data_IF_979084886687
#
_entry.id   IF_979084886687
#
_cell.length_a   1.000
_cell.length_b   1.000
_cell.length_c   1.000
_cell.angle_alpha   90.00
_cell.angle_beta   90.00
_cell.angle_gamma   90.00
#
_symmetry.space_group_name_H-M   'P 1'
#
loop_
_entity.id
_entity.type
_entity.pdbx_description
1 polymer ?
#
# COMPACT_ATOMS: atom_id res chain seq x y z
N UNK A 1 5.38 3.38 -27.52
CA UNK A 1 4.00 1.97 -26.81
C UNK A 1 4.32 1.78 -25.14
N UNK A 2 5.37 1.52 -25.16
CA UNK A 2 5.74 0.96 -23.81
C UNK A 2 6.02 2.31 -22.91
N UNK A 3 6.13 3.41 -23.74
CA UNK A 3 5.78 4.89 -22.01
C UNK A 3 4.94 4.84 -21.66
N UNK A 4 3.58 4.96 -22.78
CA UNK A 4 2.25 5.23 -22.69
C UNK A 4 1.84 4.05 -21.28
N UNK A 5 2.35 2.59 -21.78
CA UNK A 5 2.10 1.55 -20.93
C UNK A 5 2.29 1.55 -19.59
N UNK A 6 3.50 1.83 -19.65
CA UNK A 6 3.92 2.56 -17.97
C UNK A 6 3.41 3.42 -17.40
N UNK A 7 3.13 4.23 -17.89
CA UNK A 7 2.31 5.77 -17.47
C UNK A 7 1.38 5.31 -17.05
N UNK A 8 0.10 4.41 -17.60
CA UNK A 8 -0.98 3.89 -17.42
C UNK A 8 -1.18 3.10 -16.57
N UNK A 9 -0.15 2.18 -15.98
CA UNK A 9 0.01 1.43 -15.31
C UNK A 9 0.05 1.90 -14.00
N UNK A 10 1.03 2.48 -14.04
CA UNK A 10 1.99 3.52 -12.41
C UNK A 10 0.60 4.49 -12.27
N UNK A 11 0.24 5.18 -12.89
CA UNK A 11 -1.44 5.65 -12.31
C UNK A 11 -2.55 4.92 -11.41
N UNK A 12 -2.67 3.46 -12.32
CA UNK A 12 -3.50 2.50 -11.41
C UNK A 12 -2.94 1.89 -10.60
N UNK A 13 -1.95 2.00 -10.65
CA UNK A 13 -0.77 1.74 -9.24
C UNK A 13 -1.03 2.36 -8.11
N UNK A 14 -0.43 3.54 -8.71
CA UNK A 14 -0.51 4.56 -7.44
C UNK A 14 -1.97 4.63 -6.89
N UNK A 15 -3.01 4.63 -7.71
CA UNK A 15 -4.68 4.62 -6.76
C UNK A 15 -5.02 3.15 -6.18
N UNK A 16 -4.60 2.20 -7.02
CA UNK A 16 -4.74 0.71 -6.08
C UNK A 16 -4.09 0.94 -4.77
N UNK A 17 -2.88 1.34 -4.66
CA UNK A 17 -2.20 1.84 -3.63
C UNK A 17 -2.26 2.40 -2.35
N UNK A 18 -3.10 3.62 -2.81
CA UNK A 18 -4.01 4.34 -2.42
C UNK A 18 -4.96 4.02 -1.33
N UNK A 19 -6.05 3.00 -2.39
CA UNK A 19 -7.00 2.58 -2.03
C UNK A 19 -6.79 0.91 -0.37
N UNK A 20 -5.62 0.61 -0.96
CA UNK A 20 -5.69 -0.72 -0.13
C UNK A 20 -5.23 -0.27 1.19
N UNK A 21 -4.94 0.39 1.74
CA UNK A 21 -4.98 0.97 3.19
C UNK A 21 -6.56 1.29 4.28
N UNK A 22 -7.53 1.88 3.13
CA UNK A 22 -8.12 2.43 3.67
C UNK A 22 -9.39 1.64 4.25
N UNK A 23 -9.46 0.42 3.63
CA UNK A 23 -10.29 -0.67 4.18
C UNK A 23 -9.27 -1.44 5.29
N UNK A 24 -8.00 -1.09 5.80
CA UNK A 24 -7.73 -1.39 6.88
C UNK A 24 -7.89 -0.71 8.17
N UNK A 25 -7.99 0.46 8.51
CA UNK A 25 -8.49 1.33 9.27
C UNK A 25 -10.10 1.12 9.67
N UNK A 26 -9.89 -0.08 10.71
CA UNK A 26 -10.83 -0.95 11.21
C UNK A 26 -11.93 0.35 12.02
N UNK A 27 -11.25 1.25 12.72
CA UNK A 27 -11.94 1.92 14.02
C UNK A 27 -12.63 3.33 12.82
N UNK A 28 -12.05 3.54 11.69
CA UNK A 28 -12.99 4.84 10.91
C UNK A 28 -13.98 4.10 10.05
N UNK A 29 -14.19 3.00 9.74
CA UNK A 29 -14.31 2.22 9.24
C UNK A 29 -16.22 1.82 10.30
N UNK A 30 -15.75 1.93 11.60
CA UNK A 30 -16.66 1.19 12.86
C UNK A 30 -17.01 2.90 13.09
N UNK A 31 -16.53 3.82 12.86
CA UNK A 31 -17.21 5.18 12.83
C UNK A 31 -17.83 5.66 11.57
N UNK A 32 -17.86 5.41 10.38
CA UNK A 32 -18.67 5.50 9.21
C UNK A 32 -19.67 4.84 8.91
N UNK A 33 -19.55 3.52 9.67
CA UNK A 33 -21.15 2.47 10.29
C UNK A 33 -21.93 2.98 11.01
N UNK A 34 -21.30 3.93 11.88
CA UNK A 34 -22.17 4.04 13.30
C UNK A 34 -22.79 5.58 12.79
N UNK A 35 -22.27 6.46 12.03
CA UNK A 35 -22.49 7.86 11.67
C UNK A 35 -23.66 7.85 11.34
N UNK A 36 -25.01 8.59 11.50
CA UNK A 36 -26.39 8.42 11.01
C UNK A 36 -26.45 9.07 9.98
N UNK A 37 -25.31 9.67 8.93
CA UNK A 37 -25.27 10.13 8.02
C UNK A 37 -25.35 8.84 6.42
N UNK A 38 -25.08 7.83 7.32
CA UNK A 38 -25.11 7.02 6.23
C UNK A 38 -26.37 5.75 6.40
N UNK A 39 -27.28 6.86 6.07
CA UNK A 39 -28.40 5.91 6.25
C UNK A 39 -28.76 5.19 5.03
N UNK A 40 -27.38 4.97 4.36
CA UNK A 40 -28.24 3.88 2.49
C UNK A 40 -27.58 2.02 3.33
N UNK A 41 -28.80 1.54 3.50
CA UNK A 41 -28.14 -0.27 3.72
C UNK A 41 -27.29 -0.62 2.91
N UNK A 42 -27.31 0.20 1.16
CA UNK A 42 -26.40 -0.13 0.11
C UNK A 42 -25.10 0.18 0.50
N UNK A 43 -24.87 1.33 1.06
CA UNK A 43 -23.43 1.68 1.38
C UNK A 43 -22.89 1.07 2.87
N UNK A 44 -23.82 1.07 3.95
CA UNK A 44 -23.62 -0.01 4.92
C UNK A 44 -22.86 -1.65 4.33
N UNK A 45 -23.70 -2.08 3.51
CA UNK A 45 -23.14 -3.28 2.79
C UNK A 45 -21.77 -3.46 2.33
N UNK A 46 -21.71 -2.43 1.68
CA UNK A 46 -20.38 -2.11 0.85
C UNK A 46 -19.31 -2.10 1.80
N UNK A 47 -19.28 -1.11 2.80
CA UNK A 47 -18.36 -1.32 3.83
C UNK A 47 -18.37 -2.15 4.76
N UNK A 48 -19.01 -3.24 4.92
CA UNK A 48 -18.72 -4.55 5.16
C UNK A 48 -18.16 -5.49 4.48
N UNK A 49 -17.95 -5.26 3.21
CA UNK A 49 -17.77 -6.46 2.47
C UNK A 49 -15.53 -5.72 1.98
N UNK A 50 -14.95 -4.45 2.77
CA UNK A 50 -14.45 -3.97 3.03
C UNK A 50 -13.00 -5.11 2.98
N UNK A 51 -12.95 -5.93 3.35
CA UNK A 51 -11.98 -7.35 3.32
C UNK A 51 -12.12 -7.38 1.67
N UNK A 52 -13.04 -7.79 1.22
CA UNK A 52 -13.38 -8.24 -0.24
C UNK A 52 -12.38 -6.67 -1.08
N UNK A 53 -12.95 -5.80 -0.70
CA UNK A 53 -12.64 -5.08 -1.21
C UNK A 53 -10.45 -4.61 -1.21
N UNK A 54 -9.96 -4.52 0.02
CA UNK A 54 -9.01 -4.86 -0.08
C UNK A 54 -8.16 -5.90 -0.95
N UNK A 55 -8.68 -6.98 -1.16
CA UNK A 55 -8.22 -8.32 -1.90
C UNK A 55 -8.46 -7.78 -3.11
N UNK A 56 -9.35 -7.19 -3.49
CA UNK A 56 -9.31 -6.77 -5.17
C UNK A 56 -8.52 -5.89 -5.62
N UNK A 57 -8.27 -4.86 -4.55
CA UNK A 57 -7.14 -3.77 -4.45
C UNK A 57 -5.95 -4.64 -5.19
N UNK A 58 -5.77 -5.57 -3.73
CA UNK A 58 -4.49 -6.36 -4.15
C UNK A 58 -3.83 -7.24 -5.24
N UNK A 59 -5.13 -7.95 -5.65
CA UNK A 59 -5.41 -8.66 -6.91
C UNK A 59 -4.83 -7.72 -8.31
N UNK A 60 -5.96 -6.28 -7.94
CA UNK A 60 -5.05 -5.50 -8.81
C UNK A 60 -3.44 -4.87 -9.22
N UNK A 61 -3.20 -4.55 -8.10
CA UNK A 61 -1.81 -4.86 -8.07
C UNK A 61 -0.78 -5.30 -8.28
N UNK A 62 -1.10 -6.48 -7.96
CA UNK A 62 0.12 -7.75 -8.51
C UNK A 62 0.05 -7.71 -9.67
N UNK A 63 -1.07 -7.77 -10.80
CA UNK A 63 -1.50 -7.80 -12.04
C UNK A 63 -0.82 -6.30 -12.68
N UNK A 64 -1.18 -5.37 -12.45
CA UNK A 64 -0.58 -4.06 -12.97
C UNK A 64 0.94 -3.91 -12.64
N UNK A 65 1.37 -4.11 -11.88
CA UNK A 65 2.28 -4.39 -11.52
C UNK A 65 3.66 -5.10 -12.25
N UNK A 66 2.72 -6.89 -12.51
CA UNK A 66 3.65 -7.41 -13.71
C UNK A 66 3.59 -6.57 -15.37
N UNK A 67 2.32 -6.17 -15.63
CA UNK A 67 2.42 -5.18 -17.04
C UNK A 67 3.26 -3.97 -16.66
N UNK A 68 3.39 -3.43 -15.68
CA UNK A 68 4.08 -2.13 -14.96
C UNK A 68 5.67 -3.00 -15.82
N UNK A 69 6.01 -3.84 -14.97
CA UNK A 69 7.57 -4.31 -15.08
C UNK A 69 7.85 -4.65 -16.59
N UNK A 70 6.64 -5.45 -17.21
CA UNK A 70 7.07 -5.61 -18.54
C UNK A 70 7.07 -4.32 -19.50
N UNK A 71 6.22 -3.18 -19.29
CA UNK A 71 6.51 -2.02 -20.14
C UNK A 71 7.48 -1.56 -19.96
N UNK A 72 8.36 -1.36 -18.72
CA UNK A 72 9.67 -0.59 -18.11
C UNK A 72 10.89 -1.73 -18.72
N UNK A 73 10.97 -2.87 -18.88
CA UNK A 73 11.84 -3.93 -19.93
C UNK A 73 11.65 -3.18 -20.96
N UNK A 74 10.70 -3.51 -21.76
CA UNK A 74 10.28 -3.00 -23.20
C UNK A 74 11.41 -1.19 -23.51
N UNK A 75 10.80 -0.93 -22.49
CA UNK A 75 11.70 1.10 -22.48
C UNK A 75 12.98 0.87 -22.18
N UNK A 76 13.59 0.17 -21.34
CA UNK A 76 14.72 0.05 -21.12
C UNK A 76 15.69 -0.44 -22.25
N UNK A 77 14.91 -1.38 -22.74
CA UNK A 77 15.47 -1.63 -24.14
C UNK A 77 15.41 -1.13 -25.42
N UNK A 78 14.77 -0.53 -25.34
CA UNK A 78 14.44 0.77 -26.77
C UNK A 78 15.42 1.76 -26.19
N UNK A 79 15.87 2.41 -24.80
CA UNK A 79 16.79 3.30 -24.22
C UNK A 79 18.02 2.73 -24.99
N UNK A 80 18.29 1.71 -24.49
CA UNK A 80 20.05 0.69 -24.79
C UNK A 80 19.89 1.14 -26.48
N UNK A 81 19.17 0.50 -26.83
CA UNK A 81 19.23 0.70 -28.30
C UNK A 81 19.31 2.21 -29.24
N UNK A 82 18.22 3.09 -28.43
CA UNK A 82 17.99 4.48 -29.40
C UNK A 82 18.93 5.80 -28.51
N UNK A 83 20.21 5.16 -28.51
CA UNK A 83 21.07 6.23 -27.98
C UNK A 83 22.07 7.28 -28.85
N UNK A 84 21.36 8.66 -28.28
CA UNK A 84 21.81 9.63 -29.46
C UNK A 84 22.67 10.64 -28.27
N UNK A 85 23.74 10.48 -29.01
CA UNK A 85 24.64 11.84 -28.86
C UNK A 85 24.10 13.40 -28.96
N UNK A 86 23.39 13.52 -29.22
CA UNK A 86 22.81 14.76 -29.80
C UNK A 86 22.28 15.70 -28.68
N UNK A 87 21.31 14.15 -27.58
CA UNK A 87 20.66 14.51 -26.57
C UNK A 87 20.97 13.92 -25.11
N UNK A 88 22.17 14.42 -24.95
CA UNK A 88 23.08 13.93 -23.52
C UNK A 88 21.78 13.52 -22.13
N UNK A 89 21.15 14.80 -22.19
CA UNK A 89 20.33 14.80 -21.09
C UNK A 89 18.80 13.74 -21.19
N UNK A 90 18.78 12.84 -22.19
CA UNK A 90 17.32 12.28 -22.52
C UNK A 90 17.83 10.67 -22.18
N UNK A 91 19.35 10.23 -22.42
CA UNK A 91 19.96 9.29 -22.77
C UNK A 91 20.34 9.24 -21.05
N UNK A 92 19.65 7.34 -20.91
CA UNK A 92 20.06 7.12 -19.41
C UNK A 92 21.16 6.47 -19.31
N UNK A 93 22.34 5.77 -20.43
CA UNK A 93 23.53 5.76 -20.09
C UNK A 93 24.52 6.56 -20.35
N UNK A 94 25.51 6.71 -19.98
CA UNK A 94 26.89 7.55 -19.94
C UNK A 94 27.49 7.36 -20.77
N UNK A 95 27.51 6.36 -21.94
CA UNK A 95 28.23 5.91 -23.15
C UNK A 95 27.72 5.12 -23.83
N UNK A 96 27.77 5.19 -24.85
CA UNK A 96 27.13 4.09 -26.04
C UNK A 96 27.93 2.88 -26.33
N UNK A 97 26.72 1.99 -25.99
CA UNK A 97 27.14 0.86 -25.57
C UNK A 97 27.06 0.26 -24.24
N UNK A 98 27.38 0.86 -23.38
CA UNK A 98 27.97 0.92 -21.74
C UNK A 98 26.99 -0.17 -20.81
N UNK A 99 25.65 -0.31 -21.83
CA UNK A 99 24.68 -0.87 -20.96
C UNK A 99 24.03 -2.62 -21.14
N UNK A 100 24.26 -3.80 -20.77
CA UNK A 100 23.18 -4.55 -20.46
C UNK A 100 22.39 -4.39 -19.88
N UNK A 101 21.10 -4.49 -20.53
CA UNK A 101 20.13 -4.81 -19.71
C UNK A 101 19.92 -4.35 -17.83
N UNK A 102 20.55 -5.29 -17.26
CA UNK A 102 20.69 -5.43 -15.68
C UNK A 102 21.54 -4.56 -15.34
N UNK A 103 22.91 -3.79 -15.73
CA UNK A 103 23.27 -2.45 -15.22
C UNK A 103 22.35 -1.01 -15.12
N UNK A 104 21.56 -1.25 -16.33
CA UNK A 104 20.08 -0.09 -16.26
C UNK A 104 19.28 -0.40 -15.12
N UNK A 105 18.63 -1.72 -14.65
CA UNK A 105 18.25 -1.63 -14.00
C UNK A 105 19.05 -1.82 -12.23
N UNK A 106 19.88 -1.84 -12.52
CA UNK A 106 20.38 -1.92 -11.47
C UNK A 106 21.36 -0.68 -10.79
N UNK A 107 21.46 -0.04 -11.52
CA UNK A 107 22.44 1.08 -10.59
C UNK A 107 21.28 2.37 -10.72
N UNK A 108 20.19 2.56 -11.75
CA UNK A 108 19.60 3.81 -11.46
C UNK A 108 18.58 3.44 -10.19
N UNK A 109 18.35 4.10 -9.51
CA UNK A 109 17.53 4.07 -8.56
C UNK A 109 16.22 3.40 -8.72
N UNK A 110 15.16 3.61 -9.71
CA UNK A 110 14.07 3.17 -9.98
C UNK A 110 13.92 2.04 -10.59
N UNK A 111 14.80 1.17 -10.95
CA UNK A 111 15.39 0.02 -11.10
C UNK A 111 15.53 -0.84 -10.04
N UNK A 112 16.51 -0.59 -9.37
CA UNK A 112 16.84 -1.18 -7.97
C UNK A 112 15.72 -1.27 -7.00
N UNK A 113 15.02 0.01 -6.43
CA UNK A 113 13.98 0.08 -6.21
C UNK A 113 12.71 -0.89 -6.14
N UNK A 114 12.62 -0.81 -7.89
CA UNK A 114 11.38 -1.25 -8.46
C UNK A 114 11.81 -2.86 -8.25
N UNK A 115 12.71 -3.79 -8.34
CA UNK A 115 13.35 -4.70 -8.43
C UNK A 115 12.88 -5.45 -7.13
N UNK A 116 13.34 -4.28 -5.46
CA UNK A 116 13.11 -4.99 -4.46
C UNK A 116 11.58 -5.01 -4.31
N UNK A 117 11.17 -3.99 -4.70
CA UNK A 117 9.47 -3.91 -4.62
C UNK A 117 8.61 -4.95 -5.38
N UNK A 118 9.36 -5.33 -6.31
CA UNK A 118 8.79 -6.68 -6.49
C UNK A 118 8.88 -7.97 -6.43
N UNK A 119 10.11 -8.21 -5.40
CA UNK A 119 10.23 -9.72 -4.81
C UNK A 119 9.68 -9.40 -3.63
N UNK A 120 9.41 -8.06 -2.36
CA UNK A 120 8.56 -8.10 -1.63
C UNK A 120 7.18 -8.42 -1.65
N UNK A 121 6.82 -7.72 -2.80
CA UNK A 121 5.41 -7.67 -3.39
C UNK A 121 4.65 -9.60 -3.55
N UNK A 122 5.92 -10.13 -4.36
CA UNK A 122 5.77 -11.34 -4.82
C UNK A 122 5.49 -12.39 -3.03
N UNK A 123 6.68 -11.79 -2.26
CA UNK A 123 6.70 -12.67 -1.31
C UNK A 123 5.39 -12.26 -0.40
N UNK A 124 4.70 -11.13 -0.13
CA UNK A 124 3.34 -10.99 0.25
C UNK A 124 2.08 -11.34 -0.67
N UNK A 125 2.11 -11.24 -1.48
CA UNK A 125 1.07 -12.09 -2.92
C UNK A 125 1.06 -13.51 -2.77
N UNK A 126 1.66 -14.17 -2.24
CA UNK A 126 2.27 -15.34 -2.33
C UNK A 126 1.53 -15.79 -0.59
N UNK A 127 2.38 -15.10 0.29
CA UNK A 127 2.15 -15.73 1.81
C UNK A 127 0.19 -15.58 2.14
N UNK A 128 -0.18 -14.29 0.96
CA UNK A 128 -1.85 -13.94 1.46
C UNK A 128 -2.76 -14.86 0.56
N UNK A 129 -1.91 -16.38 0.14
CA UNK A 129 -3.06 -17.19 -0.47
C UNK A 129 -3.73 -17.95 0.67
N UNK A 130 -4.58 -18.35 0.15
CA UNK A 130 -5.83 -18.99 1.20
C UNK A 130 -4.81 -20.63 1.41
N UNK A 131 -4.22 -21.18 0.52
CA UNK A 131 -3.18 -22.43 1.17
C UNK A 131 -2.52 -21.94 2.31
N UNK A 132 -1.45 -20.92 1.81
CA UNK A 132 -0.45 -20.71 3.05
C UNK A 132 -1.53 -19.69 4.53
N UNK A 133 -2.27 -19.00 4.61
CA UNK A 133 -2.87 -18.44 5.63
C UNK A 133 -3.33 -19.57 6.16
N UNK A 134 -4.19 -20.85 5.75
CA UNK A 134 -4.71 -21.74 6.36
C UNK A 134 -4.08 -22.57 6.92
N UNK A 135 -2.81 -22.80 6.57
CA UNK A 135 -1.72 -23.28 7.14
C UNK A 135 -0.55 -23.12 8.23
N UNK A 136 -0.83 -21.69 8.07
CA UNK A 136 0.24 -21.27 8.69
C UNK A 136 -0.08 -19.63 8.62
N UNK A 137 -0.57 -18.82 10.10
CA UNK A 137 -1.07 -17.82 9.83
C UNK A 137 -0.09 -16.96 10.26
N UNK A 138 1.44 -16.94 10.77
CA UNK A 138 1.94 -16.10 11.14
C UNK A 138 2.85 -16.17 10.14
N UNK A 139 3.11 -16.66 9.39
CA UNK A 139 3.62 -16.74 8.06
C UNK A 139 3.02 -15.56 7.12
N UNK A 140 1.71 -15.48 7.56
CA UNK A 140 1.09 -14.51 6.33
C UNK A 140 1.13 -13.20 7.08
N UNK A 141 1.38 -13.12 8.65
CA UNK A 141 1.19 -12.25 9.30
C UNK A 141 2.47 -11.58 9.21
N UNK A 142 3.89 -11.90 9.09
CA UNK A 142 4.93 -11.61 9.30
C UNK A 142 5.40 -10.87 7.86
N UNK A 143 5.22 -11.46 6.81
CA UNK A 143 5.36 -11.27 5.20
C UNK A 143 4.05 -9.93 4.99
N UNK A 144 3.17 -10.12 5.24
CA UNK A 144 2.08 -8.87 4.97
C UNK A 144 2.49 -7.46 5.65
N UNK A 145 3.56 -7.46 7.04
CA UNK A 145 4.13 -6.72 7.24
C UNK A 145 5.35 -6.09 7.05
N UNK A 146 5.87 -6.64 6.00
CA UNK A 146 6.73 -5.96 4.68
C UNK A 146 5.89 -4.88 4.15
N UNK A 147 4.62 -4.58 4.35
CA UNK A 147 3.62 -3.18 3.36
C UNK A 147 4.56 -1.96 3.82
N UNK A 148 4.83 -1.83 5.20
CA UNK A 148 5.80 -0.81 5.62
C UNK A 148 7.08 -0.57 4.22
N UNK A 149 8.11 -1.46 3.91
CA UNK A 149 9.19 -1.46 3.53
C UNK A 149 8.50 -1.26 1.95
N UNK A 150 7.76 -1.80 1.26
CA UNK A 150 7.02 -1.68 0.21
C UNK A 150 6.84 -0.18 0.17
N UNK A 151 5.94 0.28 1.09
CA UNK A 151 5.55 1.66 0.63
C UNK A 151 6.81 3.06 0.66
N UNK A 152 8.26 2.30 1.59
CA UNK A 152 8.91 3.45 1.81
C UNK A 152 9.80 3.26 0.43
N UNK A 153 9.70 2.14 -0.03
CA UNK A 153 10.56 1.66 -1.48
C UNK A 153 9.74 2.06 -2.30
N UNK A 154 8.47 2.50 -2.22
CA UNK A 154 7.89 3.01 -3.57
C UNK A 154 8.22 4.29 -3.49
N UNK A 155 8.11 5.43 -2.15
CA UNK A 155 8.61 6.68 -1.83
C UNK A 155 9.63 6.46 -2.89
N UNK A 156 11.01 6.34 -2.75
CA UNK A 156 11.93 6.46 -3.18
C UNK A 156 12.12 6.09 -4.42
N UNK A 157 11.10 5.14 -5.34
CA UNK A 157 10.92 4.98 -6.44
C UNK A 157 10.94 5.47 -7.39
N UNK A 158 9.75 6.63 -6.91
CA UNK A 158 9.19 7.64 -7.80
C UNK A 158 10.28 8.87 -8.06
N UNK A 159 11.40 9.08 -6.86
CA UNK A 159 12.06 10.45 -6.34
C UNK A 159 13.30 10.05 -7.74
N UNK A 160 13.59 9.02 -8.86
CA UNK A 160 14.72 9.03 -9.39
C UNK A 160 14.58 9.89 -10.69
N UNK A 161 13.43 10.50 -11.25
CA UNK A 161 13.49 11.67 -12.13
C UNK A 161 14.06 11.38 -13.43
N UNK A 162 13.47 9.87 -14.04
CA UNK A 162 13.99 9.57 -15.20
C UNK A 162 13.79 9.94 -16.18
N UNK A 163 11.84 10.33 -15.99
CA UNK A 163 11.16 10.80 -17.42
C UNK A 163 11.17 11.86 -17.11
N UNK A 164 12.31 12.58 -18.61
CA UNK A 164 12.16 14.29 -18.81
C UNK A 164 11.20 14.57 -20.00
N UNK A 165 10.28 15.77 -19.15
CA UNK A 165 9.92 16.52 -20.69
C UNK A 165 10.56 17.69 -21.32
N UNK A 166 10.22 18.05 -22.40
CA UNK A 166 11.14 19.10 -22.62
C UNK A 166 10.06 20.56 -22.47
N UNK A 167 10.69 21.23 -21.90
CA UNK A 167 10.10 22.97 -21.39
C UNK A 167 10.26 23.56 -22.74
N UNK A 168 11.27 23.31 -23.32
CA UNK A 168 11.37 24.90 -23.95
C UNK A 168 10.94 24.07 -25.62
N UNK A 169 9.57 24.44 -26.11
CA UNK A 169 8.95 23.82 -27.07
C UNK A 169 8.83 24.74 -28.29
N UNK A 170 8.94 25.92 -27.75
CA UNK A 170 8.42 27.02 -28.64
C UNK A 170 9.57 27.52 -28.66
N UNK A 171 11.25 27.57 -28.05
CA UNK A 171 11.92 28.47 -28.92
C UNK A 171 13.22 26.82 -29.55
N UNK A 172 12.77 25.67 -29.56
CA UNK A 172 13.13 24.07 -30.02
C UNK A 172 12.26 23.43 -30.12
N UNK A 173 11.07 23.85 -31.21
CA UNK A 173 10.55 22.35 -31.53
C UNK A 173 11.36 20.93 -32.17
N UNK A 174 10.93 20.00 -32.13
CA UNK A 174 11.26 18.65 -32.55
C UNK A 174 11.34 18.71 -33.75
N UNK A 175 12.36 18.30 -34.20
CA UNK A 175 13.03 18.03 -35.77
C UNK A 175 13.48 19.79 -36.36
N UNK A 176 13.39 21.13 -35.60
CA UNK A 176 13.92 22.08 -35.91
C UNK A 176 15.26 22.07 -36.63
N UNK A 177 15.77 22.53 -37.21
CA UNK A 177 17.33 22.52 -37.86
C UNK A 177 18.35 23.63 -36.74
N UNK A 178 19.13 23.23 -37.07
CA UNK A 178 20.63 23.85 -36.16
C UNK A 178 21.47 24.43 -37.17
N UNK A 179 21.71 25.19 -37.44
CA UNK A 179 22.91 25.31 -38.47
C UNK A 179 24.48 25.66 -37.57
N UNK A 180 24.68 26.20 -36.31
CA UNK A 180 25.63 25.69 -35.60
C UNK A 180 26.22 24.60 -35.50
N UNK A 181 25.23 23.30 -35.37
CA UNK A 181 25.58 22.02 -35.21
C UNK A 181 26.24 21.63 -36.62
N UNK A 182 25.73 22.11 -37.58
CA UNK A 182 26.16 21.73 -39.32
C UNK A 182 27.05 22.48 -39.65
N UNK A 183 27.81 23.41 -39.38
CA UNK A 183 28.97 24.33 -39.24
C UNK A 183 29.91 23.59 -39.07
N UNK A 184 30.29 22.50 -38.55
CA UNK A 184 31.14 21.94 -37.46
C UNK A 184 31.15 20.72 -38.50
N UNK A 185 30.00 20.00 -38.80
CA UNK A 185 30.40 18.67 -39.65
C UNK A 185 30.82 19.20 -40.96
N UNK A 186 30.40 20.29 -41.55
CA UNK A 186 30.63 20.91 -43.09
C UNK A 186 32.04 21.55 -43.09
N UNK A 187 33.34 20.96 -42.85
CA UNK A 187 34.42 21.00 -43.35
C UNK A 187 34.18 20.09 -44.38
N UNK A 188 33.48 19.21 -44.64
CA UNK A 188 33.53 18.06 -45.60
C UNK A 188 32.60 18.30 -47.56
N UNK A 189 32.38 19.28 -47.14
CA UNK A 189 30.71 19.00 -47.95
C UNK A 189 30.97 20.17 -49.63
N UNK A 190 31.65 20.77 -50.10
CA UNK A 190 32.01 21.61 -51.05
C UNK A 190 31.15 21.35 -52.26
N UNK A 191 30.14 19.74 -52.19
CA UNK A 191 30.31 19.02 -53.84
C UNK A 191 28.70 19.14 -53.96
N UNK A 192 27.49 19.83 -52.72
CA UNK A 192 25.83 19.46 -52.72
C UNK A 192 25.69 21.12 -53.37
N UNK A 193 26.38 21.83 -53.10
CA UNK A 193 26.23 23.45 -53.82
C UNK A 193 26.64 23.63 -55.28
N UNK A 194 27.63 22.91 -55.77
CA UNK A 194 27.70 22.66 -57.72
C UNK A 194 26.95 22.53 -58.41
N UNK A 195 25.99 21.93 -57.25
CA UNK A 195 25.20 20.46 -58.50
C UNK A 195 23.61 21.24 -58.92
N UNK A 196 23.37 22.41 -57.88
CA UNK A 196 21.78 23.06 -57.97
C UNK A 196 21.69 24.30 -59.11
N UNK A 197 23.14 24.62 -59.07
CA UNK A 197 22.97 26.10 -59.83
C UNK A 197 24.39 26.05 -60.93
N UNK A 198 23.98 25.71 -62.45
CA UNK A 198 25.15 25.40 -63.06
C UNK A 198 25.69 27.05 -64.04
N UNK A 199 24.98 28.05 -63.50
CA UNK A 199 24.72 29.39 -64.20
C UNK A 199 25.02 30.57 -63.18
N UNK A 200 26.18 30.77 -62.39
CA UNK A 200 26.22 31.75 -61.70
C UNK A 200 27.51 32.05 -61.92
N UNK A 201 27.98 33.42 -63.10
CA UNK A 201 29.34 33.15 -62.74
C UNK A 201 29.93 34.61 -62.01
N UNK A 202 31.19 34.86 -61.89
CA UNK A 202 31.95 35.37 -60.82
C UNK A 202 31.87 36.42 -61.03
N UNK A 203 31.37 37.75 -60.62
CA UNK A 203 32.08 39.19 -61.02
C UNK A 203 32.49 39.87 -59.19
N UNK A 204 32.98 40.53 -59.39
CA UNK A 204 33.47 40.93 -57.66
C UNK A 204 32.22 42.18 -57.54
N UNK A 205 32.38 41.67 -56.03
CA UNK A 205 32.21 43.09 -55.08
C UNK A 205 32.37 44.44 -54.64
N UNK A 206 31.28 45.58 -55.12
CA UNK A 206 31.86 46.61 -54.80
C UNK A 206 30.97 46.74 -53.26
N UNK A 207 31.80 47.23 -52.16
CA UNK A 207 31.11 47.77 -51.00
C UNK A 207 30.06 48.67 -50.91
N UNK A 208 29.60 48.66 -49.76
CA UNK A 208 28.18 49.39 -49.08
C UNK A 208 26.78 49.01 -49.74
N UNK A 209 26.30 48.53 -49.17
CA UNK A 209 24.67 48.73 -48.41
C UNK A 209 24.36 47.86 -46.98
N UNK A 210 23.68 48.60 -46.47
CA UNK A 210 22.84 48.44 -45.27
C UNK A 210 21.61 46.94 -44.80
N UNK A 211 22.29 46.37 -43.98
CA UNK A 211 21.18 44.99 -43.34
C UNK A 211 19.74 45.39 -44.02
N UNK A 212 19.39 44.11 -45.03
CA UNK A 212 18.13 43.71 -45.10
C UNK A 212 17.63 42.48 -44.26
N UNK A 213 16.55 43.04 -43.57
CA UNK A 213 15.37 42.22 -42.70
C UNK A 213 15.50 40.44 -43.69
N UNK A 214 15.96 39.65 -42.44
CA UNK A 214 15.75 38.23 -42.71
C UNK A 214 14.26 37.98 -42.75
N UNK A 215 13.58 38.33 -43.87
CA UNK A 215 12.17 37.58 -44.52
C UNK A 215 12.10 37.24 -46.49
N UNK A 216 12.77 35.62 -45.70
CA UNK A 216 12.90 34.84 -46.55
C UNK A 216 12.18 33.27 -45.32
N UNK A 217 11.41 33.37 -45.01
CA UNK A 217 10.67 32.03 -44.40
C UNK A 217 10.56 31.44 -45.29
N UNK A 218 11.04 30.33 -45.40
CA UNK A 218 10.76 29.13 -46.01
C UNK A 218 10.03 28.09 -45.32
N UNK A 219 9.09 28.33 -45.47
CA UNK A 219 7.56 27.36 -44.73
C UNK A 219 7.99 25.60 -44.59
N UNK A 220 9.47 25.29 -44.90
CA UNK A 220 9.43 23.84 -44.37
C UNK A 220 10.83 23.19 -43.71
N UNK A 221 11.71 25.05 -42.76
CA UNK A 221 12.60 24.63 -42.16
C UNK A 221 12.82 25.32 -40.97
N UNK A 222 12.15 24.90 -39.24
CA UNK A 222 12.12 25.98 -38.52
C UNK A 222 13.32 26.01 -37.68
N UNK A 223 14.08 26.70 -37.44
CA UNK A 223 15.42 27.24 -37.17
C UNK A 223 15.58 26.98 -35.80
N UNK A 224 16.55 26.15 -35.06
CA UNK A 224 16.28 26.35 -33.35
C UNK A 224 16.69 27.52 -32.72
N UNK A 225 15.96 27.84 -32.35
CA UNK A 225 16.70 29.66 -31.68
C UNK A 225 17.65 29.03 -30.31
N UNK A 226 17.00 27.89 -29.31
CA UNK A 226 18.00 27.68 -28.46
C UNK A 226 18.20 26.21 -28.14
N UNK A 227 18.97 25.55 -27.78
CA UNK A 227 19.15 24.11 -27.18
C UNK A 227 18.03 23.92 -26.18
N UNK A 228 17.77 22.51 -26.49
CA UNK A 228 16.20 21.82 -25.76
C UNK A 228 16.79 21.95 -24.39
N UNK A 229 16.05 22.32 -23.27
CA UNK A 229 16.08 22.35 -22.04
C UNK A 229 15.14 20.72 -21.87
N UNK A 230 15.59 19.96 -20.77
CA UNK A 230 14.41 18.93 -20.37
C UNK A 230 14.31 18.99 -18.65
N UNK A 231 13.49 19.05 -18.35
CA UNK A 231 13.07 18.52 -16.96
C UNK A 231 12.30 16.88 -16.76
N UNK A 232 12.82 16.91 -15.13
CA UNK A 232 12.23 16.06 -14.68
C UNK A 232 10.29 16.19 -14.64
N UNK A 233 9.55 15.06 -14.45
CA UNK A 233 8.59 15.19 -13.90
C UNK A 233 7.70 14.94 -12.48
N UNK A 234 7.70 16.15 -12.07
CA UNK A 234 6.86 16.05 -10.34
C UNK A 234 6.32 14.77 -10.18
N UNK A 235 6.77 13.90 -9.08
CA UNK A 235 6.74 12.41 -9.06
C UNK A 235 5.21 13.09 -7.80
N UNK A 236 3.89 12.92 -8.41
CA UNK A 236 2.89 12.59 -8.22
C UNK A 236 1.99 11.60 -7.31
N UNK A 237 2.72 10.61 -7.50
CA UNK A 237 2.43 9.40 -6.29
C UNK A 237 2.53 10.04 -4.77
N UNK A 238 3.30 10.95 -4.28
CA UNK A 238 3.65 11.43 -2.97
C UNK A 238 2.06 12.24 -2.90
N UNK A 239 1.16 13.01 -3.47
CA UNK A 239 -0.07 13.20 -2.94
C UNK A 239 -1.27 12.20 -3.05
N UNK A 240 -1.27 11.15 -4.34
CA UNK A 240 -1.43 9.68 -3.97
C UNK A 240 -1.87 8.80 -2.38
N UNK A 241 -0.53 8.86 -2.02
CA UNK A 241 0.31 8.11 -0.94
C UNK A 241 0.24 8.64 0.20
N UNK A 242 0.12 10.04 0.54
CA UNK A 242 0.69 10.82 1.89
C UNK A 242 -0.42 10.85 2.81
N UNK A 243 -1.58 10.96 1.92
CA UNK A 243 -2.97 10.78 2.81
C UNK A 243 -3.68 9.82 3.18
N UNK A 244 -3.62 8.37 2.32
CA UNK A 244 -4.16 7.29 3.25
C UNK A 244 -3.21 6.89 3.99
N UNK A 245 -1.71 6.52 3.76
CA UNK A 245 -0.95 6.62 4.94
C UNK A 245 -0.78 7.69 6.00
N UNK A 246 -1.21 8.45 6.22
CA UNK A 246 -0.95 9.60 7.52
C UNK A 246 -2.31 9.06 8.51
N UNK A 247 -3.71 9.03 7.28
CA UNK A 247 -4.52 8.27 7.74
C UNK A 247 -4.93 6.67 8.90
N UNK A 248 -3.91 6.37 8.02
CA UNK A 248 -3.81 4.75 8.51
C UNK A 248 -2.61 5.08 9.79
N UNK A 249 -1.33 5.79 9.89
CA UNK A 249 -1.09 5.92 10.68
C UNK A 249 -1.49 6.42 12.39
N UNK A 250 -2.53 7.41 11.65
CA UNK A 250 -2.93 8.15 12.86
C UNK A 250 -3.94 6.93 13.21
N UNK A 251 -5.02 6.11 12.87
CA UNK A 251 -5.77 5.50 13.15
C UNK A 251 -5.63 4.20 13.85
N UNK A 252 -3.87 3.79 13.34
CA UNK A 252 -2.98 2.79 14.47
C UNK A 252 -2.77 3.60 15.86
N UNK A 253 -2.05 4.62 15.76
CA UNK A 253 -1.38 5.45 16.73
C UNK A 253 -3.01 5.57 17.75
N UNK A 254 -3.97 5.94 17.09
CA UNK A 254 -5.01 5.75 18.27
C UNK A 254 -5.47 4.73 19.04
N UNK A 255 -5.49 3.33 17.89
CA UNK A 255 -5.38 1.82 18.68
C UNK A 255 -4.76 1.59 19.66
N UNK A 256 -3.17 1.97 19.56
CA UNK A 256 -2.39 1.84 20.19
C UNK A 256 -2.49 2.66 21.57
N UNK A 257 -2.83 3.83 21.75
CA UNK A 257 -3.20 4.73 22.67
C UNK A 257 -4.35 4.37 23.63
N UNK A 258 -5.17 3.48 22.77
CA UNK A 258 -6.69 3.26 23.36
C UNK A 258 -6.45 1.64 23.97
N UNK A 259 -5.58 0.82 23.50
CA UNK A 259 -5.30 -0.48 24.05
C UNK A 259 -4.32 -0.47 24.90
N UNK A 260 -3.42 0.39 25.01
CA UNK A 260 -2.31 0.66 26.09
C UNK A 260 -3.18 0.47 27.95
N UNK A 261 -4.02 0.84 28.08
CA UNK A 261 -4.85 0.52 29.52
C UNK A 261 -4.77 -0.92 29.75
N UNK A 262 -4.17 -1.55 30.34
CA UNK A 262 -4.30 -3.00 31.15
C UNK A 262 -5.98 -3.24 31.45
N UNK A 263 -6.67 -4.79 31.47
CA UNK A 263 -7.86 -4.85 32.07
C UNK A 263 -8.10 -5.64 32.83
N UNK A 264 -8.92 -5.33 33.56
CA UNK A 264 -8.87 -6.37 35.28
C UNK A 264 -9.35 -7.28 34.48
N UNK A 265 -9.29 -8.71 34.51
CA UNK A 265 -9.59 -10.05 34.62
C UNK A 265 -10.43 -10.47 35.77
N UNK A 266 -11.78 -10.61 35.89
CA UNK A 266 -12.75 -10.67 37.10
C UNK A 266 -13.03 -12.10 37.61
N UNK A 267 -12.65 -12.94 36.31
CA UNK A 267 -13.10 -14.63 36.49
C UNK A 267 -12.62 -14.94 35.32
N UNK A 268 -12.08 -16.33 35.86
CA UNK A 268 -11.88 -17.16 34.47
C UNK A 268 -12.47 -18.39 34.55
N UNK A 269 -13.39 -19.17 33.79
CA UNK A 269 -14.15 -20.60 34.14
C UNK A 269 -13.52 -21.71 32.82
N UNK A 270 -13.28 -22.33 32.97
CA UNK A 270 -12.97 -23.25 32.18
C UNK A 270 -14.10 -24.25 32.43
N UNK A 271 -14.23 -24.64 30.61
CA UNK A 271 -15.59 -25.63 30.34
C UNK A 271 -15.58 -26.52 29.59
N UNK A 272 -16.41 -27.78 29.73
CA UNK A 272 -16.11 -29.19 28.77
C UNK A 272 -15.22 -28.82 27.45
N UNK A 273 -14.39 -29.62 26.73
CA UNK A 273 -14.31 -29.42 24.90
C UNK A 273 -12.70 -28.10 25.12
N UNK A 274 -12.29 -28.41 25.89
CA UNK A 274 -10.50 -27.38 25.96
C UNK A 274 -11.57 -25.67 25.59
N UNK A 275 -12.32 -25.48 26.01
CA UNK A 275 -13.17 -24.56 26.02
C UNK A 275 -12.95 -23.32 27.37
N UNK A 276 -12.30 -22.10 27.42
CA UNK A 276 -11.88 -20.90 28.37
C UNK A 276 -12.89 -20.02 27.87
N UNK A 277 -13.52 -19.60 29.44
CA UNK A 277 -14.32 -18.64 29.27
C UNK A 277 -13.62 -17.30 30.32
N UNK A 278 -13.55 -15.96 29.41
CA UNK A 278 -12.11 -14.85 30.92
C UNK A 278 -13.31 -14.30 30.52
N UNK A 279 -13.92 -13.38 31.96
CA UNK A 279 -14.58 -12.68 32.07
C UNK A 279 -13.47 -11.36 32.92
N UNK A 280 -13.46 -10.27 32.04
CA UNK A 280 -12.86 -8.68 32.34
C UNK A 280 -13.44 -7.47 32.33
N UNK A 281 -13.12 -6.51 32.55
CA UNK A 281 -13.53 -5.49 33.58
C UNK A 281 -12.53 -3.89 32.72
N UNK A 282 -13.13 -2.88 31.85
CA UNK A 282 -12.34 -2.28 31.45
C UNK A 282 -13.52 -0.68 31.36
N UNK A 283 -12.47 0.39 32.03
CA UNK A 283 -13.30 1.57 31.73
C UNK A 283 -13.54 2.24 30.39
N UNK A 284 -15.00 2.69 30.22
CA UNK A 284 -15.68 3.19 29.45
C UNK A 284 -15.34 2.45 27.86
N UNK A 285 -15.11 1.35 28.59
CA UNK A 285 -15.66 -0.21 27.42
C UNK A 285 -17.57 0.24 26.93
N UNK A 286 -17.54 0.37 25.44
CA UNK A 286 -19.02 0.14 25.45
C UNK A 286 -18.86 -0.86 23.83
N UNK A 287 -19.51 -1.90 24.53
CA UNK A 287 -19.66 -2.96 22.59
C UNK A 287 -21.25 -2.87 22.84
N UNK A 288 -21.36 -3.59 21.33
CA UNK A 288 -22.03 -4.52 21.13
C UNK A 288 -22.17 -5.69 20.93
N UNK A 289 -23.56 -6.64 20.89
CA UNK A 289 -23.71 -7.76 20.29
C UNK A 289 -22.86 -7.81 19.22
N UNK A 290 -22.34 -9.44 18.81
CA UNK A 290 -21.61 -9.86 17.55
C UNK A 290 -20.39 -9.23 17.17
N UNK A 291 -19.50 -7.91 18.55
CA UNK A 291 -18.43 -7.83 18.13
C UNK A 291 -17.24 -8.34 18.71
N UNK A 292 -16.14 -8.41 17.95
CA UNK A 292 -15.27 -8.77 18.44
C UNK A 292 -14.02 -7.86 19.01
N UNK A 293 -13.03 -8.54 19.78
CA UNK A 293 -11.85 -7.78 20.42
C UNK A 293 -10.40 -8.38 19.99
N UNK A 294 -9.16 -8.13 20.16
CA UNK A 294 -7.99 -8.35 20.11
C UNK A 294 -7.74 -8.70 21.50
N UNK A 295 -7.18 -9.66 21.61
CA UNK A 295 -6.41 -9.98 22.90
C UNK A 295 -5.07 -9.82 22.85
N UNK A 296 -4.37 -9.21 23.73
CA UNK A 296 -3.05 -8.80 23.39
C UNK A 296 -2.41 -9.26 25.33
N UNK A 297 -1.68 -10.29 25.70
CA UNK A 297 -0.83 -10.74 26.72
C UNK A 297 0.68 -11.03 26.73
N UNK A 298 1.47 -10.03 27.03
CA UNK A 298 2.64 -10.18 26.70
C UNK A 298 3.21 -11.25 27.59
N UNK A 299 2.63 -11.60 28.80
CA UNK A 299 3.40 -12.63 28.93
C UNK A 299 3.36 -14.50 28.52
N UNK A 300 2.40 -14.20 27.16
CA UNK A 300 2.46 -15.14 26.73
C UNK A 300 3.47 -15.36 25.26
N UNK A 301 2.59 -14.07 24.86
CA UNK A 301 4.04 -13.33 23.30
C UNK A 301 3.79 -11.93 23.70
N UNK A 302 4.84 -11.38 22.83
CA UNK A 302 5.16 -9.70 23.45
C UNK A 302 5.31 -9.34 22.13
N UNK A 303 4.49 -10.19 21.01
CA UNK A 303 4.05 -9.18 19.56
C UNK A 303 2.25 -9.88 19.06
N UNK A 304 2.43 -11.19 19.32
CA UNK A 304 0.94 -11.57 19.06
C UNK A 304 0.16 -11.22 19.72
N UNK A 305 -1.01 -10.91 19.07
CA UNK A 305 -2.23 -10.52 19.34
C UNK A 305 -3.68 -11.28 18.48
N UNK A 306 -4.35 -12.07 19.06
CA UNK A 306 -5.34 -12.91 18.49
C UNK A 306 -7.08 -12.47 18.88
N UNK A 307 -7.52 -12.33 18.25
CA UNK A 307 -8.96 -12.16 17.68
C UNK A 307 -10.08 -12.88 18.26
N UNK A 308 -10.87 -12.20 19.07
CA UNK A 308 -11.85 -13.49 19.96
C UNK A 308 -13.02 -12.97 20.08
N UNK A 309 -14.01 -13.13 19.42
CA UNK A 309 -15.72 -12.57 19.62
C UNK A 309 -16.04 -12.38 21.11
N UNK A 310 -16.95 -11.12 20.79
CA UNK A 310 -17.27 -11.09 22.42
C UNK A 310 -18.14 -12.22 22.75
N UNK A 311 -18.86 -12.83 23.64
CA UNK A 311 -20.09 -13.53 24.40
C UNK A 311 -20.65 -12.68 25.28
N UNK A 312 -20.60 -12.14 25.91
CA UNK A 312 -21.40 -10.93 26.93
C UNK A 312 -20.98 -9.42 26.72
N UNK A 313 -21.83 -8.73 26.75
CA UNK A 313 -21.55 -7.61 26.44
C UNK A 313 -21.56 -6.55 27.88
N UNK A 314 -20.99 -5.59 27.51
CA UNK A 314 -21.18 -4.23 29.17
C UNK A 314 -22.72 -4.10 28.81
N UNK A 315 -23.28 -4.07 30.26
CA UNK A 315 -24.63 -2.95 30.05
C UNK A 315 -24.45 -2.32 31.17
N UNK A 316 -25.62 -1.30 31.21
CA UNK A 316 -25.51 -0.01 32.33
C UNK A 316 -25.52 -0.56 33.50
N UNK A 317 -25.92 -1.83 34.08
CA UNK A 317 -25.83 -2.54 35.07
C UNK A 317 -24.33 -3.49 35.86
N UNK A 318 -23.55 -3.82 34.70
CA UNK A 318 -22.83 -4.68 34.45
C UNK A 318 -21.95 -4.24 33.55
N UNK A 319 -20.45 -3.89 34.33
CA UNK A 319 -19.47 -3.32 33.59
C UNK A 319 -18.28 -4.40 32.93
N UNK A 320 -18.67 -5.71 33.37
CA UNK A 320 -18.40 -6.79 32.57
C UNK A 320 -18.58 -7.36 31.28
N UNK A 321 -17.63 -7.49 30.45
CA UNK A 321 -17.56 -8.08 29.28
C UNK A 321 -16.59 -9.85 29.14
N UNK A 322 -16.91 -10.83 28.46
CA UNK A 322 -16.50 -11.66 28.68
C UNK A 322 -16.52 -12.32 27.03
N UNK A 323 -15.16 -13.13 27.07
CA UNK A 323 -15.23 -14.27 25.50
C UNK A 323 -14.82 -15.64 25.76
N UNK A 324 -15.14 -16.15 24.71
CA UNK A 324 -15.26 -17.84 24.81
C UNK A 324 -13.92 -17.96 23.72
N UNK A 325 -12.85 -18.51 24.25
CA UNK A 325 -11.89 -19.42 23.85
C UNK A 325 -11.58 -20.68 23.57
N UNK A 326 -11.40 -21.30 22.49
CA UNK A 326 -10.83 -22.64 22.28
C UNK A 326 -9.58 -23.15 22.18
N UNK A 327 -8.82 -24.17 23.01
CA UNK A 327 -7.71 -23.89 23.11
C UNK A 327 -7.26 -24.84 21.89
N UNK A 328 -6.93 -24.57 20.97
CA UNK A 328 -6.16 -25.27 19.45
C UNK A 328 -5.10 -25.00 18.95
N UNK A 329 -4.08 -24.10 19.86
CA UNK A 329 -2.74 -23.46 18.99
C UNK A 329 -1.97 -23.10 20.32
N UNK A 330 -0.60 -23.37 20.05
CA UNK A 330 0.49 -22.70 20.56
C UNK A 330 0.29 -21.56 22.08
N UNK A 331 -0.62 -20.68 21.28
CA UNK A 331 -0.90 -19.00 21.92
C UNK A 331 -1.72 -19.86 23.20
N UNK A 332 -2.85 -20.45 22.43
CA UNK A 332 -4.30 -20.30 23.61
C UNK A 332 -4.19 -21.27 24.67
N UNK A 333 -3.36 -22.24 24.48
CA UNK A 333 -2.59 -23.60 25.31
C UNK A 333 -1.39 -22.63 26.20
N UNK A 334 -0.72 -21.40 26.02
CA UNK A 334 0.40 -20.76 27.31
C UNK A 334 -0.51 -19.99 27.98
N UNK A 335 -1.62 -19.09 27.21
CA UNK A 335 -2.89 -18.79 27.71
C UNK A 335 -3.47 -19.03 28.68
N UNK A 336 -3.83 -20.25 28.11
CA UNK A 336 -4.65 -21.06 29.06
C UNK A 336 -3.94 -21.43 30.67
N UNK A 337 -2.70 -22.35 30.09
CA UNK A 337 -1.77 -22.37 31.33
C UNK A 337 -1.43 -21.66 32.41
N UNK A 338 -1.24 -20.27 31.73
CA UNK A 338 -0.91 -18.84 33.12
C UNK A 338 -2.28 -18.65 33.13
N UNK A 339 -3.25 -19.00 32.69
CA UNK A 339 -4.60 -18.39 33.37
C UNK A 339 -4.94 -19.70 34.94
N UNK A 340 -4.39 -20.76 34.59
CA UNK A 340 -5.03 -21.75 35.20
C UNK A 340 -4.08 -22.40 36.08
N UNK A 341 -2.48 -22.51 35.89
CA UNK A 341 -1.19 -22.77 36.82
C UNK A 341 -1.04 -22.29 38.03
N UNK A 342 -1.18 -20.74 37.67
CA UNK A 342 -1.07 -20.13 38.93
C UNK A 342 -1.76 -20.04 40.19
N UNK A 343 -2.79 -21.28 40.13
CA UNK A 343 -3.44 -22.27 41.19
C UNK A 343 -2.93 -22.68 42.06
N UNK A 344 -1.40 -23.72 41.46
CA UNK A 344 -1.52 -25.02 42.07
C UNK A 344 0.68 -24.63 42.42
N UNK A 345 1.06 -23.29 42.44
CA UNK A 345 2.36 -23.32 42.74
C UNK A 345 2.68 -22.78 44.27
N UNK A 346 1.87 -22.52 45.08
CA UNK A 346 2.34 -22.10 46.72
C UNK A 346 1.23 -22.59 47.41
N UNK A 347 1.16 -23.29 48.38
CA UNK A 347 0.22 -23.71 49.53
C UNK A 347 -0.32 -24.96 49.32
N UNK A 348 0.32 -26.20 49.26
CA UNK A 348 -0.52 -27.47 50.31
C UNK A 348 -0.28 -26.18 51.86
N UNK A 349 -1.56 -26.22 52.41
CA UNK A 349 -1.71 -25.20 53.99
C UNK A 349 -2.22 -24.26 53.60
N UNK A 350 -3.89 -23.96 53.40
CA UNK A 350 -4.88 -22.92 54.14
C UNK A 350 -5.97 -22.71 53.07
N UNK A 351 -6.97 -22.63 52.81
CA UNK A 351 -8.58 -22.23 52.27
C UNK A 351 -8.44 -20.96 53.18
N UNK A 352 -8.74 -20.30 52.42
CA UNK A 352 -9.15 -18.31 53.18
C UNK A 352 -7.75 -17.66 52.24
N UNK A 353 -8.12 -16.76 51.36
CA UNK A 353 -8.04 -15.61 50.59
C UNK A 353 -6.55 -15.39 49.88
N UNK A 354 -5.91 -16.39 48.98
CA UNK A 354 -4.80 -16.21 47.84
C UNK A 354 -5.75 -15.24 46.68
N UNK A 355 -6.06 -13.95 47.01
CA UNK A 355 -6.13 -13.35 45.65
C UNK A 355 -5.52 -13.96 44.53
N UNK A 356 -6.62 -14.64 43.44
CA UNK A 356 -5.74 -14.82 42.04
C UNK A 356 -5.31 -13.56 41.49
N UNK A 357 -4.19 -13.61 41.35
CA UNK A 357 -2.88 -12.81 40.52
C UNK A 357 -2.62 -12.65 39.26
N UNK A 358 -4.04 -12.06 38.14
CA UNK A 358 -4.01 -12.22 36.93
C UNK A 358 -3.24 -11.70 36.28
N UNK A 359 -2.44 -12.22 34.96
CA UNK A 359 -1.25 -11.54 34.21
C UNK A 359 -2.02 -9.66 33.88
N UNK A 360 -0.93 -9.11 33.64
CA UNK A 360 -1.75 -8.04 32.64
C UNK A 360 -2.13 -8.19 31.02
N UNK A 361 -3.30 -8.23 30.73
CA UNK A 361 -4.13 -8.18 29.72
C UNK A 361 -4.70 -6.96 28.77
N UNK A 362 -4.37 -6.86 27.74
CA UNK A 362 -4.69 -5.83 27.02
C UNK A 362 -5.57 -6.14 25.52
N UNK A 363 -6.74 -5.53 25.69
CA UNK A 363 -7.77 -5.66 24.87
C UNK A 363 -7.77 -4.41 23.65
N UNK A 364 -7.64 -4.57 22.80
CA UNK A 364 -8.00 -3.73 21.01
C UNK A 364 -9.30 -3.79 21.32
N UNK A 365 -10.14 -2.75 20.66
CA UNK A 365 -11.72 -3.10 20.08
C UNK A 365 -12.42 -2.33 20.97
N UNK A 366 -13.84 -2.41 21.11
CA UNK A 366 -14.25 -3.33 19.77
C UNK A 366 -14.58 -3.16 18.54
N UNK A 367 -14.64 -4.20 17.61
CA UNK A 367 -14.34 -3.87 16.29
C UNK A 367 -15.51 -4.77 15.55
N UNK A 368 -16.18 -3.99 15.05
CA UNK A 368 -17.32 -4.64 14.41
C UNK A 368 -17.40 -6.06 13.21
N UNK A 369 -18.50 -6.77 13.28
CA UNK A 369 -18.61 -7.72 12.51
C UNK A 369 -20.32 -7.55 11.90
N UNK A 370 -19.81 -8.92 10.68
CA UNK A 370 -21.43 -8.61 9.92
C UNK A 370 -22.59 -9.24 11.03
N UNK A 371 -22.44 -9.65 12.32
CA UNK A 371 -23.18 -10.77 12.90
C UNK A 371 -24.03 -9.34 14.00
N UNK A 372 -23.17 -7.89 13.79
CA UNK A 372 -24.14 -7.36 14.42
C UNK A 372 -25.16 -6.52 13.55
N UNK A 373 -25.44 -7.23 12.22
CA UNK A 373 -26.86 -6.92 11.60
C UNK A 373 -27.84 -7.99 12.11
N UNK A 374 -27.29 -8.99 12.67
CA UNK A 374 -28.60 -9.82 13.11
C UNK A 374 -29.81 -9.51 13.28
N UNK A 375 -29.50 -8.52 14.41
CA UNK A 375 -30.35 -7.87 15.27
C UNK A 375 -31.68 -6.95 14.56
N UNK A 376 -31.12 -6.55 13.22
CA UNK A 376 -31.92 -5.38 12.06
C UNK A 376 -32.97 -5.93 11.68
N UNK A 377 -32.72 -7.45 11.42
CA UNK A 377 -34.02 -8.40 10.38
C UNK A 377 -35.30 -8.88 11.32
N UNK A 378 -36.38 -8.53 10.88
CA UNK A 378 -37.36 -8.72 11.59
C UNK A 378 -37.68 -10.82 11.95
N UNK A 379 -37.09 -11.53 10.93
CA UNK A 379 -36.77 -12.74 11.28
C UNK A 379 -34.88 -13.16 10.76
N UNK A 380 -34.30 -13.92 11.49
CA UNK A 380 -33.33 -14.23 11.58
C UNK A 380 -32.96 -16.03 11.78
N UNK A 381 -32.49 -16.11 10.29
CA UNK A 381 -32.02 -17.93 10.79
C UNK A 381 -30.39 -17.64 11.32
N UNK A 382 -30.21 -18.61 12.53
CA UNK A 382 -29.11 -18.80 13.05
C UNK A 382 -28.52 -19.90 12.84
N UNK A 383 -27.27 -19.85 11.79
CA UNK A 383 -26.71 -21.26 11.48
C UNK A 383 -25.24 -21.43 12.16
N UNK A 384 -25.08 -22.25 13.27
CA UNK A 384 -23.71 -22.15 13.97
C UNK A 384 -22.86 -23.46 13.95
N UNK A 385 -21.76 -24.25 13.71
CA UNK A 385 -20.99 -25.22 14.33
C UNK A 385 -19.66 -24.62 15.12
N UNK A 386 -19.67 -25.75 15.89
CA UNK A 386 -18.59 -25.91 16.98
C UNK A 386 -18.18 -24.23 17.37
N UNK A 387 -17.06 -23.85 17.65
CA UNK A 387 -16.75 -22.45 18.43
C UNK A 387 -17.83 -21.02 17.76
N UNK A 388 -18.01 -21.46 16.26
CA UNK A 388 -18.74 -20.38 15.68
C UNK A 388 -19.90 -20.19 16.41
N UNK A 389 -20.38 -21.00 17.26
CA UNK A 389 -21.40 -20.44 17.91
C UNK A 389 -21.68 -19.06 18.64
N UNK A 390 -20.17 -18.79 19.16
CA UNK A 390 -20.00 -17.76 19.90
C UNK A 390 -20.28 -16.06 19.50
N UNK A 391 -20.47 -16.11 18.15
CA UNK A 391 -21.42 -14.36 17.92
C UNK A 391 -22.68 -14.72 18.40
N UNK A 392 -23.29 -15.83 18.15
CA UNK A 392 -24.51 -15.82 18.73
C UNK A 392 -25.48 -16.10 20.20
N UNK A 393 -24.00 -16.71 21.00
CA UNK A 393 -24.52 -16.44 22.18
C UNK A 393 -24.38 -14.84 22.53
N UNK A 394 -23.79 -14.04 22.53
CA UNK A 394 -23.81 -12.55 22.17
C UNK A 394 -25.02 -11.98 22.46
N UNK A 395 -25.19 -12.87 21.04
CA UNK A 395 -26.69 -11.99 20.32
C UNK A 395 -27.55 -12.47 20.99
N UNK A 396 -28.08 -13.72 22.01
CA UNK A 396 -28.96 -14.64 22.53
C UNK A 396 -29.01 -14.12 23.74
N UNK A 397 -27.73 -13.82 24.43
CA UNK A 397 -27.51 -13.03 26.03
C UNK A 397 -28.50 -11.63 25.84
N UNK A 398 -28.75 -11.25 24.60
CA UNK A 398 -28.94 -9.45 24.54
C UNK A 398 -30.38 -9.13 24.27
N UNK A 399 -31.06 -10.28 23.78
CA UNK A 399 -32.49 -10.58 23.38
C UNK A 399 -33.28 -11.51 24.58
N UNK A 400 -32.44 -12.21 25.32
CA UNK A 400 -33.27 -12.53 26.39
C UNK A 400 -32.79 -11.89 27.80
#
# INVERSE_FOLDING_TARGET
LGLCVSRASASVLNLNCCLVLLPMCRVLLAFLRGSQKVASKKTRRLLDKSKTFHVTCGVTICIFSVLHVAAHLVNALNFSENYSEDFLALNAANYRGEVSQIHLMSVLVPGLTGVIMVVVLFLMCTASTYAIRVSNYDIFWYTHNLFFVFYMLLMLHVSGGVLKYQTNLEEHPPGCFNPNKTLQENMTAPKAFEELFPNYTTEPFPEDLSVPEPFVQNNFMRICSKEPKFQSHFPETWFWISGPLCLYCVERLYRYIRSNKPVTITSVISHPSNVLEVRMMKDDFKARPGQYVILHCPRVSALESHPFTLTMCPTDTKATFGVHLKVVGDWTERFRDLLLLHSNQDTEILPIFQQRRYPKLYVDGPFGSPFEESLNYEISLCVAGGIGVTPFASVFNTLL
#
